data_IF_820711720172
#
_entry.id   IF_820711720172
#
_cell.length_a   1.000
_cell.length_b   1.000
_cell.length_c   1.000
_cell.angle_alpha   90.00
_cell.angle_beta   90.00
_cell.angle_gamma   90.00
#
_symmetry.space_group_name_H-M   'P 1'
#
loop_
_entity.id
_entity.type
_entity.pdbx_description
1 polymer ?
#
# COMPACT_ATOMS: atom_id res chain seq x y z
N UNK A 1 38.85 -12.36 36.61
CA UNK A 1 38.75 -13.47 34.92
C UNK A 1 37.04 -13.68 35.07
N UNK A 2 36.91 -12.86 33.70
CA UNK A 2 35.45 -13.27 33.25
C UNK A 2 34.84 -14.78 32.45
N UNK A 3 36.21 -15.46 31.68
CA UNK A 3 36.46 -16.62 31.87
C UNK A 3 36.37 -17.27 32.99
N UNK A 4 35.68 -18.32 32.81
CA UNK A 4 36.15 -19.50 33.74
C UNK A 4 35.98 -20.75 32.74
N UNK A 5 36.12 -22.21 33.91
CA UNK A 5 36.32 -23.03 33.06
C UNK A 5 35.66 -24.04 33.61
N UNK A 6 34.69 -25.01 32.84
CA UNK A 6 34.13 -26.03 33.55
C UNK A 6 34.17 -27.70 33.03
N UNK A 7 34.35 -28.49 33.67
CA UNK A 7 34.40 -29.58 33.44
C UNK A 7 33.00 -30.44 33.02
N UNK A 8 32.65 -31.04 31.39
CA UNK A 8 31.04 -31.55 31.27
C UNK A 8 31.46 -33.03 31.08
N UNK A 9 31.02 -33.88 31.14
CA UNK A 9 30.76 -35.67 31.15
C UNK A 9 30.89 -35.51 29.64
N UNK A 10 30.10 -34.68 28.63
CA UNK A 10 30.38 -34.98 27.04
C UNK A 10 30.37 -33.57 26.77
N UNK A 11 31.27 -33.43 25.45
CA UNK A 11 31.46 -32.09 25.00
C UNK A 11 30.98 -31.83 23.78
N UNK A 12 30.38 -30.95 23.32
CA UNK A 12 29.96 -30.61 21.22
C UNK A 12 31.29 -30.39 20.63
N UNK A 13 31.44 -30.86 19.65
CA UNK A 13 32.32 -30.26 18.47
C UNK A 13 31.93 -28.72 18.11
N UNK A 14 33.07 -28.47 17.42
CA UNK A 14 32.57 -26.91 16.54
C UNK A 14 31.53 -26.99 15.71
N UNK A 15 30.79 -27.87 15.31
CA UNK A 15 30.02 -27.81 14.62
C UNK A 15 28.34 -28.07 15.66
N UNK A 16 28.65 -28.36 16.85
CA UNK A 16 27.76 -28.20 18.29
C UNK A 16 27.08 -29.91 18.37
N UNK A 17 27.54 -30.38 17.77
CA UNK A 17 27.19 -31.98 17.90
C UNK A 17 28.26 -32.79 19.27
N UNK A 18 27.38 -33.48 19.82
CA UNK A 18 27.87 -34.53 20.99
C UNK A 18 28.81 -35.15 20.37
N UNK A 19 30.14 -35.39 21.26
CA UNK A 19 31.33 -35.62 20.62
C UNK A 19 31.46 -37.18 21.70
N UNK A 20 30.63 -37.35 22.35
CA UNK A 20 30.76 -38.48 23.05
C UNK A 20 31.71 -38.42 24.78
N UNK A 21 32.72 -37.59 24.80
CA UNK A 21 33.67 -37.44 25.31
C UNK A 21 33.45 -36.65 26.93
N UNK A 22 34.67 -37.13 27.47
CA UNK A 22 34.13 -35.55 28.50
C UNK A 22 35.46 -34.90 28.23
N UNK A 23 35.26 -33.33 28.48
CA UNK A 23 36.06 -32.86 28.26
C UNK A 23 35.86 -31.22 28.63
N UNK A 24 36.78 -30.40 28.52
CA UNK A 24 36.74 -28.92 29.81
C UNK A 24 36.01 -28.05 28.27
N UNK A 25 35.04 -27.04 28.55
CA UNK A 25 34.44 -25.89 28.37
C UNK A 25 34.64 -24.46 29.13
N UNK A 26 34.59 -23.45 28.72
CA UNK A 26 34.52 -22.38 29.02
C UNK A 26 33.49 -21.48 29.10
N UNK A 27 33.17 -20.65 30.01
CA UNK A 27 31.87 -20.09 30.52
C UNK A 27 32.15 -18.83 30.50
N UNK A 28 31.94 -17.89 30.40
CA UNK A 28 32.22 -16.24 30.38
C UNK A 28 31.07 -15.58 31.04
N UNK A 29 31.25 -14.56 32.17
CA UNK A 29 30.15 -13.85 32.87
C UNK A 29 31.24 -12.51 33.43
N UNK A 30 30.65 -11.67 32.96
CA UNK A 30 30.82 -10.53 32.97
C UNK A 30 29.61 -9.42 33.80
N UNK A 31 30.32 -8.90 35.01
CA UNK A 31 29.40 -7.93 35.45
C UNK A 31 29.43 -6.44 35.19
N UNK A 32 27.96 -5.85 35.06
CA UNK A 32 28.49 -4.45 34.47
C UNK A 32 27.48 -3.81 35.39
N UNK A 33 26.82 -2.48 35.10
CA UNK A 33 26.53 -1.40 35.88
C UNK A 33 25.23 -1.22 34.75
N UNK A 34 23.89 -1.40 35.21
CA UNK A 34 23.04 -1.17 34.22
C UNK A 34 21.70 -0.29 35.02
N UNK A 35 21.25 0.76 35.04
CA UNK A 35 20.55 1.62 35.84
C UNK A 35 20.73 1.51 37.19
N UNK A 36 21.79 1.64 37.68
CA UNK A 36 22.12 1.80 38.91
C UNK A 36 22.18 0.45 39.56
N UNK A 37 22.17 -0.14 39.09
CA UNK A 37 22.04 -1.99 39.57
C UNK A 37 23.36 -2.91 39.01
N UNK A 38 23.98 -3.35 39.50
CA UNK A 38 25.01 -4.29 39.02
C UNK A 38 24.59 -5.76 38.37
N UNK A 39 24.42 -5.64 37.18
CA UNK A 39 23.91 -6.68 36.10
C UNK A 39 24.93 -7.79 36.01
N UNK A 40 25.12 -9.29 35.64
CA UNK A 40 25.59 -10.32 35.40
C UNK A 40 25.11 -10.87 33.29
N UNK A 41 25.96 -10.32 32.88
CA UNK A 41 25.86 -11.12 31.55
C UNK A 41 26.73 -12.57 32.03
N UNK A 42 25.95 -13.56 31.22
CA UNK A 42 26.41 -14.65 31.34
C UNK A 42 25.99 -15.85 29.74
N UNK A 43 27.36 -15.75 29.62
CA UNK A 43 27.45 -17.05 28.04
C UNK A 43 28.03 -18.05 28.25
N UNK A 44 27.69 -19.50 28.50
CA UNK A 44 28.31 -20.82 28.62
C UNK A 44 28.67 -21.90 27.76
N UNK A 45 29.38 -22.42 27.88
CA UNK A 45 30.03 -23.72 26.71
C UNK A 45 30.66 -23.25 25.53
N UNK A 46 31.29 -22.67 25.23
CA UNK A 46 32.62 -22.30 24.41
C UNK A 46 33.30 -23.93 24.82
N UNK A 47 33.62 -24.22 23.12
CA UNK A 47 34.57 -25.18 22.97
C UNK A 47 36.13 -24.69 23.11
N UNK A 48 36.42 -23.64 23.01
CA UNK A 48 38.47 -22.89 23.49
C UNK A 48 37.74 -22.20 24.09
N UNK A 49 39.55 -21.67 24.74
CA UNK A 49 39.73 -20.78 25.77
C UNK A 49 39.42 -19.58 24.41
N UNK A 50 40.49 -19.68 23.76
CA UNK A 50 40.62 -18.77 22.86
C UNK A 50 39.15 -17.75 21.74
N UNK A 51 38.00 -18.62 21.98
CA UNK A 51 36.68 -18.84 21.41
C UNK A 51 35.85 -17.47 22.88
N UNK A 52 36.08 -17.95 23.96
CA UNK A 52 35.43 -17.61 24.68
C UNK A 52 36.29 -16.23 25.69
N UNK A 53 37.39 -16.25 25.10
CA UNK A 53 37.98 -14.48 25.28
C UNK A 53 37.88 -13.45 24.20
N UNK A 54 37.55 -13.89 23.20
CA UNK A 54 37.20 -13.10 21.75
C UNK A 54 35.57 -12.82 22.27
N UNK A 55 35.03 -13.70 22.63
CA UNK A 55 33.47 -13.13 23.55
C UNK A 55 33.48 -12.29 24.15
N UNK A 56 34.48 -12.73 25.24
CA UNK A 56 34.50 -11.39 25.98
C UNK A 56 34.79 -9.69 25.93
N UNK A 57 35.74 -10.08 25.14
CA UNK A 57 36.17 -8.67 24.49
C UNK A 57 35.33 -7.75 24.02
N UNK A 58 34.54 -8.83 22.71
CA UNK A 58 33.44 -8.39 22.30
C UNK A 58 32.31 -7.85 23.34
N UNK A 59 31.97 -8.71 23.97
CA UNK A 59 30.89 -8.07 24.92
C UNK A 59 31.00 -6.99 25.84
N UNK A 60 31.93 -6.86 26.47
CA UNK A 60 32.96 -5.78 27.25
C UNK A 60 33.28 -4.69 26.46
N UNK A 61 32.74 -4.52 25.23
CA UNK A 61 33.14 -3.36 24.27
C UNK A 61 31.12 -3.00 24.03
N UNK A 62 30.55 -4.11 23.95
CA UNK A 62 29.15 -3.74 23.68
C UNK A 62 28.51 -3.30 24.74
N UNK A 63 28.92 -3.86 26.29
CA UNK A 63 28.90 -3.21 27.89
C UNK A 63 28.85 -2.22 28.28
N UNK A 64 29.98 -1.76 27.82
CA UNK A 64 31.09 -0.24 28.13
C UNK A 64 30.27 0.66 27.22
N UNK A 65 30.28 0.72 25.92
CA UNK A 65 29.48 1.92 25.05
C UNK A 65 27.70 1.87 25.22
N UNK A 66 27.28 0.71 26.22
CA UNK A 66 25.53 0.80 26.59
C UNK A 66 24.60 0.37 25.79
N UNK A 67 25.30 -0.64 24.44
CA UNK A 67 24.63 -0.92 23.06
C UNK A 67 24.45 -2.32 23.65
N UNK A 68 24.66 -2.72 24.79
CA UNK A 68 23.86 -4.14 24.98
C UNK A 68 22.65 -4.05 26.36
N UNK A 69 21.78 -4.45 25.44
CA UNK A 69 20.09 -4.26 26.28
C UNK A 69 19.92 -6.17 26.45
N UNK A 70 20.53 -6.40 27.74
CA UNK A 70 19.90 -7.86 27.87
C UNK A 70 18.51 -8.19 27.72
N UNK A 71 17.80 -9.35 26.76
CA UNK A 71 16.41 -9.49 26.27
C UNK A 71 15.96 -10.08 27.40
N UNK A 72 14.65 -9.54 27.89
CA UNK A 72 13.39 -10.14 29.10
C UNK A 72 13.82 -11.81 28.64
N UNK A 73 13.13 -12.17 29.61
CA UNK A 73 13.13 -13.73 29.66
C UNK A 73 12.18 -14.05 28.53
N UNK A 74 10.87 -13.36 28.94
CA UNK A 74 10.04 -13.47 27.63
C UNK A 74 10.38 -12.86 26.43
N UNK A 75 11.22 -12.30 25.78
CA UNK A 75 11.46 -11.74 24.46
C UNK A 75 12.72 -12.65 24.57
N UNK A 76 13.51 -13.58 25.25
CA UNK A 76 14.44 -14.49 24.62
C UNK A 76 13.56 -15.61 24.18
N UNK A 77 11.96 -15.93 23.89
CA UNK A 77 11.34 -17.18 23.66
C UNK A 77 10.36 -16.70 22.38
N UNK A 78 10.51 -15.37 22.23
CA UNK A 78 9.09 -14.59 21.42
C UNK A 78 9.10 -14.83 20.02
N UNK A 79 8.17 -15.82 19.13
CA UNK A 79 8.37 -15.97 17.68
C UNK A 79 7.77 -14.74 16.80
N UNK A 80 8.37 -14.98 15.21
CA UNK A 80 7.68 -14.22 14.69
C UNK A 80 6.64 -13.94 14.89
N UNK A 81 5.60 -15.04 14.83
CA UNK A 81 4.35 -14.66 14.94
C UNK A 81 4.02 -13.84 16.01
N UNK A 82 3.91 -14.35 17.21
CA UNK A 82 3.67 -13.45 18.38
C UNK A 82 4.28 -12.29 18.08
N UNK A 83 5.22 -11.55 17.30
CA UNK A 83 5.59 -10.35 17.09
C UNK A 83 5.37 -9.44 15.97
N UNK A 84 4.69 -10.31 15.09
CA UNK A 84 4.29 -9.76 14.24
C UNK A 84 2.80 -9.56 14.18
N UNK A 85 2.15 -9.70 15.10
CA UNK A 85 0.71 -10.27 15.11
C UNK A 85 0.87 -8.41 16.57
N UNK A 86 1.56 -8.67 17.30
CA UNK A 86 1.44 -7.70 18.11
C UNK A 86 2.17 -6.24 17.38
N UNK A 87 3.12 -6.38 16.79
CA UNK A 87 3.74 -5.46 15.84
C UNK A 87 2.88 -4.86 14.98
N UNK A 88 2.04 -5.35 14.22
CA UNK A 88 0.88 -5.49 13.36
C UNK A 88 0.13 -4.24 14.00
N UNK A 89 -0.96 -4.84 14.82
CA UNK A 89 -1.71 -4.08 15.66
C UNK A 89 -1.15 -2.61 16.45
N UNK A 90 0.08 -2.70 17.26
CA UNK A 90 0.40 -1.14 17.53
C UNK A 90 0.96 -0.52 16.84
N UNK A 91 1.57 -0.89 15.82
CA UNK A 91 2.21 0.27 14.50
C UNK A 91 1.14 0.57 13.34
N UNK A 92 0.37 -0.64 13.03
CA UNK A 92 -0.66 -0.31 11.94
C UNK A 92 -1.92 0.54 12.59
N UNK A 93 -2.29 0.31 13.83
CA UNK A 93 -3.03 1.61 14.04
C UNK A 93 -2.91 2.95 14.70
N UNK A 94 -1.51 3.06 15.03
CA UNK A 94 -0.93 4.25 15.12
C UNK A 94 -0.40 5.47 13.63
N UNK A 95 0.09 4.09 13.07
CA UNK A 95 0.89 5.00 12.09
C UNK A 95 -0.05 4.51 9.87
N UNK A 96 -0.76 3.68 9.94
CA UNK A 96 -1.15 3.12 8.63
C UNK A 96 -2.55 3.59 8.49
N UNK A 97 -2.47 4.12 7.14
CA UNK A 97 -4.09 4.09 6.75
C UNK A 97 -4.87 2.97 6.41
N UNK A 98 -6.23 2.55 6.58
CA UNK A 98 -6.99 1.56 7.01
C UNK A 98 -6.42 0.84 6.30
N UNK A 99 -6.57 0.73 4.75
CA UNK A 99 -6.37 0.07 3.59
C UNK A 99 -4.87 -0.93 3.93
N UNK A 100 -3.91 0.20 3.97
CA UNK A 100 -2.66 -0.38 4.46
C UNK A 100 -2.30 -1.35 4.88
N UNK A 101 -2.67 -0.79 6.73
CA UNK A 101 -3.50 -1.67 7.89
C UNK A 101 -3.65 -3.02 7.40
N UNK A 102 -4.83 -3.21 6.92
CA UNK A 102 -5.29 -4.59 6.56
C UNK A 102 -4.90 -5.08 5.10
N UNK A 103 -4.39 -4.69 4.30
CA UNK A 103 -3.09 -5.46 3.40
C UNK A 103 -2.21 -6.21 4.29
N UNK A 104 -1.51 -5.46 5.15
CA UNK A 104 -0.30 -5.55 5.93
C UNK A 104 -0.86 -6.98 6.79
N UNK A 105 -1.85 -6.91 7.47
CA UNK A 105 -2.67 -7.91 8.24
C UNK A 105 -3.11 -9.30 7.34
N UNK A 106 -3.41 -9.07 5.98
CA UNK A 106 -3.84 -9.93 5.03
C UNK A 106 -2.39 -10.63 4.79
N UNK A 107 -1.09 -10.06 4.66
CA UNK A 107 -0.33 -10.65 3.97
C UNK A 107 0.75 -11.37 4.78
N UNK A 108 1.19 -10.33 6.02
CA UNK A 108 1.48 -11.14 7.34
C UNK A 108 0.76 -12.70 7.42
N UNK A 109 -0.86 -12.94 7.40
CA UNK A 109 -1.25 -13.79 7.79
C UNK A 109 -1.28 -15.27 6.59
N UNK A 110 -1.34 -14.26 5.72
CA UNK A 110 -1.57 -16.12 4.54
C UNK A 110 -0.08 -15.98 3.53
N UNK A 111 1.27 -14.97 4.07
CA UNK A 111 2.48 -15.12 2.73
C UNK A 111 3.39 -14.96 3.93
N UNK A 112 3.13 -14.82 4.85
CA UNK A 112 4.90 -15.07 6.16
C UNK A 112 4.44 -15.41 6.97
N UNK A 113 3.48 -16.06 8.36
CA UNK A 113 3.56 -16.86 9.49
C UNK A 113 2.95 -17.98 8.55
N UNK A 114 2.71 -18.68 7.65
CA UNK A 114 2.77 -20.06 7.30
C UNK A 114 4.26 -20.59 7.24
N UNK A 115 5.23 -19.81 7.02
CA UNK A 115 6.64 -20.07 6.59
C UNK A 115 7.69 -20.11 7.92
N UNK A 116 7.43 -18.90 8.49
CA UNK A 116 8.02 -18.78 9.36
C UNK A 116 7.68 -18.07 10.63
N UNK A 117 6.67 -18.12 10.95
CA UNK A 117 5.96 -17.82 12.23
C UNK A 117 6.38 -18.55 13.58
N UNK A 118 6.54 -19.94 13.53
CA UNK A 118 6.65 -20.38 14.48
C UNK A 118 8.43 -20.12 15.38
N UNK A 119 9.34 -20.02 13.87
CA UNK A 119 10.62 -19.38 14.22
C UNK A 119 10.84 -18.41 15.58
N UNK A 120 11.70 -18.70 15.92
CA UNK A 120 12.01 -17.63 17.75
C UNK A 120 12.78 -16.19 16.44
N UNK A 121 12.68 -15.20 17.14
CA UNK A 121 12.27 -14.06 16.67
C UNK A 121 14.14 -13.57 16.68
N UNK A 122 14.74 -14.13 17.29
CA UNK A 122 16.15 -14.08 17.48
C UNK A 122 17.01 -14.90 16.60
N UNK A 123 16.40 -16.11 16.06
CA UNK A 123 16.67 -16.97 15.07
C UNK A 123 16.36 -17.17 13.86
N UNK A 124 15.85 -15.64 13.47
CA UNK A 124 15.21 -15.75 12.04
C UNK A 124 16.64 -15.33 10.94
N UNK A 125 16.78 -15.66 10.16
CA UNK A 125 17.99 -15.79 9.09
C UNK A 125 17.77 -15.76 7.88
N UNK A 126 18.46 -14.82 7.01
CA UNK A 126 18.08 -14.20 5.61
C UNK A 126 18.16 -15.37 4.88
N UNK A 127 18.96 -16.84 5.09
CA UNK A 127 18.26 -17.74 4.52
C UNK A 127 16.96 -18.33 4.60
N UNK A 128 16.27 -18.28 6.10
CA UNK A 128 15.25 -18.22 6.21
C UNK A 128 13.80 -17.94 5.37
N UNK A 129 14.50 -16.43 5.26
CA UNK A 129 13.53 -15.41 4.07
C UNK A 129 13.51 -16.02 2.78
N UNK A 130 14.73 -16.36 2.37
CA UNK A 130 15.15 -16.42 0.95
C UNK A 130 14.40 -18.11 0.99
N UNK A 131 14.32 -18.75 1.38
CA UNK A 131 13.87 -19.93 1.46
C UNK A 131 11.99 -19.75 1.35
N UNK A 132 11.51 -18.95 2.39
CA UNK A 132 9.95 -18.49 1.89
C UNK A 132 9.98 -17.66 1.06
N UNK A 133 10.85 -17.13 0.58
CA UNK A 133 10.72 -16.41 -1.12
C UNK A 133 10.15 -16.98 -1.98
N UNK A 134 11.49 -18.09 -1.97
CA UNK A 134 11.43 -19.08 -2.91
C UNK A 134 10.19 -20.10 -3.10
N UNK A 135 9.60 -20.38 -1.98
CA UNK A 135 8.56 -20.92 -1.57
C UNK A 135 7.36 -20.10 -2.09
N UNK A 136 6.76 -19.45 -1.85
CA UNK A 136 6.27 -18.02 -2.64
C UNK A 136 5.71 -18.52 -3.70
N UNK A 137 7.06 -18.12 -4.56
CA UNK A 137 7.14 -17.93 -6.12
C UNK A 137 6.85 -19.63 -6.46
N UNK A 138 7.09 -20.46 -5.79
CA UNK A 138 7.07 -21.92 -6.29
C UNK A 138 5.41 -22.14 -6.50
N UNK A 139 4.33 -21.03 -5.49
CA UNK A 139 3.39 -21.03 -5.31
C UNK A 139 2.52 -20.49 -6.83
N UNK A 140 3.41 -20.06 -7.40
CA UNK A 140 2.38 -18.97 -8.53
C UNK A 140 2.68 -17.45 -8.18
N UNK A 141 2.60 -17.16 -6.91
CA UNK A 141 2.47 -15.36 -6.47
C UNK A 141 3.47 -14.25 -7.77
N UNK A 142 2.85 -13.56 -7.84
CA UNK A 142 3.35 -12.71 -8.68
C UNK A 142 4.98 -11.77 -7.78
N UNK A 143 5.61 -11.40 -8.70
CA UNK A 143 6.70 -10.60 -8.29
C UNK A 143 6.55 -9.38 -7.36
N UNK A 144 5.59 -8.96 -7.82
CA UNK A 144 4.48 -7.49 -7.28
C UNK A 144 4.22 -8.03 -5.45
N UNK A 145 3.48 -9.27 -5.24
CA UNK A 145 3.23 -9.80 -4.13
C UNK A 145 3.92 -9.88 -3.16
N UNK A 146 5.25 -11.03 -3.58
CA UNK A 146 6.55 -11.31 -2.78
C UNK A 146 7.08 -10.40 -2.42
N UNK A 147 7.29 -9.22 -3.01
CA UNK A 147 7.99 -7.74 -2.75
C UNK A 147 7.65 -7.31 -1.98
N UNK A 148 6.32 -7.11 -1.92
CA UNK A 148 5.21 -6.56 -0.98
C UNK A 148 5.82 -7.43 0.68
N UNK A 149 5.33 -8.50 0.63
CA UNK A 149 5.73 -9.36 1.78
C UNK A 149 7.33 -8.99 2.34
N UNK A 150 7.84 -9.28 1.66
CA UNK A 150 9.68 -8.33 1.89
C UNK A 150 9.90 -6.99 2.92
N UNK A 151 9.19 -5.97 1.97
CA UNK A 151 8.65 -4.90 1.91
C UNK A 151 8.21 -4.97 3.68
N UNK A 152 7.28 -5.59 3.93
CA UNK A 152 6.77 -5.66 5.30
C UNK A 152 7.59 -6.18 6.10
N UNK A 153 8.21 -7.26 6.34
CA UNK A 153 9.13 -8.03 7.18
C UNK A 153 10.56 -7.20 7.07
N UNK A 154 10.79 -6.14 5.86
CA UNK A 154 12.13 -5.23 6.11
C UNK A 154 11.71 -4.29 7.48
N UNK A 155 10.35 -3.42 7.18
CA UNK A 155 10.23 -2.87 7.74
C UNK A 155 9.96 -3.17 9.51
N UNK A 156 9.39 -4.41 9.38
CA UNK A 156 8.79 -4.87 11.16
C UNK A 156 10.55 -5.32 11.70
N UNK A 157 11.20 -6.09 11.06
CA UNK A 157 12.28 -6.82 11.18
C UNK A 157 13.20 -5.07 11.74
N UNK A 158 12.93 -3.81 11.04
CA UNK A 158 13.98 -3.02 11.35
C UNK A 158 13.59 -2.59 12.62
N UNK A 159 11.92 -2.40 12.97
CA UNK A 159 11.35 -2.07 14.21
C UNK A 159 11.94 -2.99 15.17
N UNK A 160 11.81 -4.20 14.50
CA UNK A 160 12.39 -5.31 15.77
C UNK A 160 13.64 -4.94 16.29
N UNK A 161 14.71 -4.57 15.63
CA UNK A 161 16.13 -4.28 15.77
C UNK A 161 16.06 -2.45 16.82
N UNK A 162 15.57 -1.75 15.98
CA UNK A 162 14.91 -0.48 16.74
C UNK A 162 14.87 -0.25 18.21
N UNK A 163 14.18 -1.88 18.34
CA UNK A 163 13.38 -1.65 20.07
C UNK A 163 14.25 -3.01 20.89
N UNK A 164 15.24 -3.30 20.09
CA UNK A 164 16.46 -3.96 20.66
C UNK A 164 15.76 -5.88 21.20
N UNK A 165 15.32 -6.26 20.50
CA UNK A 165 14.30 -7.37 19.84
C UNK A 165 15.00 -8.51 19.24
N UNK A 166 15.96 -8.02 18.31
CA UNK A 166 16.70 -8.45 17.25
C UNK A 166 18.61 -7.40 17.25
N UNK A 167 19.32 -8.12 16.73
CA UNK A 167 20.78 -7.65 16.56
C UNK A 167 21.01 -6.76 15.58
N UNK A 168 20.19 -7.27 13.85
CA UNK A 168 20.13 -7.20 12.67
C UNK A 168 19.46 -7.34 12.18
N UNK A 169 18.74 -6.63 11.48
CA UNK A 169 17.21 -7.10 10.20
C UNK A 169 17.77 -8.23 8.99
N UNK A 170 17.55 -9.23 9.23
CA UNK A 170 18.16 -10.43 8.70
C UNK A 170 17.11 -10.34 6.95
N UNK A 171 16.23 -8.98 6.99
CA UNK A 171 15.51 -8.67 5.59
C UNK A 171 16.18 -8.10 4.89
N UNK A 172 17.75 -7.88 5.51
CA UNK A 172 18.35 -6.77 4.50
C UNK A 172 19.79 -7.54 3.77
N UNK A 173 19.99 -8.37 4.21
CA UNK A 173 21.15 -9.44 3.60
C UNK A 173 20.20 -10.84 2.85
N UNK A 174 19.12 -10.57 2.27
CA UNK A 174 18.35 -11.47 1.45
C UNK A 174 19.29 -11.61 0.15
N UNK A 175 19.39 -12.34 -0.61
CA UNK A 175 20.11 -13.02 -2.04
C UNK A 175 19.18 -12.82 -2.99
N UNK A 176 17.65 -13.42 -2.22
CA UNK A 176 16.53 -13.10 -3.58
C UNK A 176 16.44 -11.93 -4.41
N UNK A 177 16.47 -11.92 -5.67
CA UNK A 177 16.50 -10.88 -6.46
C UNK A 177 14.98 -10.88 -6.62
N UNK A 178 14.22 -9.99 -6.53
CA UNK A 178 12.64 -9.48 -7.24
C UNK A 178 12.93 -9.84 -8.56
N UNK A 179 12.38 -9.87 -9.41
CA UNK A 179 12.05 -9.41 -10.94
C UNK A 179 11.11 -8.07 -11.20
N UNK A 180 11.46 -7.26 -12.15
CA UNK A 180 10.75 -6.55 -12.93
C UNK A 180 9.09 -6.77 -12.78
N UNK A 181 8.15 -5.52 -12.45
CA UNK A 181 7.00 -5.97 -12.17
C UNK A 181 6.27 -6.34 -13.65
N UNK A 182 5.31 -7.21 -13.36
CA UNK A 182 4.76 -7.31 -14.59
C UNK A 182 4.44 -6.39 -15.62
N UNK A 183 4.37 -5.90 -16.70
CA UNK A 183 3.74 -4.80 -17.76
C UNK A 183 2.74 -4.74 -17.71
N UNK A 184 2.63 -3.16 -17.46
CA UNK A 184 0.68 -3.13 -16.93
C UNK A 184 0.39 -3.16 -18.55
N UNK A 185 -0.72 -3.48 -18.92
CA UNK A 185 -1.36 -3.01 -20.13
C UNK A 185 -1.53 -1.77 -20.68
N UNK A 186 -1.32 -1.93 -22.53
CA UNK A 186 -1.26 -0.43 -22.64
C UNK A 186 -2.32 0.37 -22.91
N UNK A 187 -2.37 1.47 -22.65
CA UNK A 187 -3.67 2.64 -22.40
C UNK A 187 -4.61 2.35 -23.39
N UNK A 188 -5.52 2.56 -23.27
CA UNK A 188 -6.34 2.93 -24.69
C UNK A 188 -6.32 3.69 -25.11
N UNK A 189 -5.72 3.54 -26.52
CA UNK A 189 -6.44 4.61 -27.45
C UNK A 189 -7.50 5.56 -27.17
N UNK A 190 -7.31 7.16 -28.20
CA UNK A 190 -8.73 7.75 -28.23
C UNK A 190 -9.78 6.75 -28.77
N UNK A 191 -9.46 6.16 -30.10
CA UNK A 191 -10.67 5.24 -30.63
C UNK A 191 -10.92 4.49 -29.56
N UNK A 192 -9.72 3.84 -29.03
CA UNK A 192 -10.67 2.71 -27.99
C UNK A 192 -11.63 3.00 -26.56
N UNK A 193 -11.28 4.89 -26.85
CA UNK A 193 -12.31 5.43 -25.46
C UNK A 193 -13.43 6.03 -25.95
N UNK A 194 -13.45 5.99 -27.61
CA UNK A 194 -14.92 6.16 -27.91
C UNK A 194 -15.41 4.70 -28.11
N UNK A 195 -14.71 3.65 -28.59
CA UNK A 195 -15.62 2.82 -28.80
C UNK A 195 -16.27 2.46 -27.57
N UNK A 196 -15.45 2.48 -26.10
CA UNK A 196 -16.21 2.34 -25.25
C UNK A 196 -17.49 3.35 -24.73
N UNK A 197 -17.35 4.53 -24.82
CA UNK A 197 -18.17 5.61 -24.53
C UNK A 197 -19.52 5.23 -25.54
N UNK A 198 -19.28 4.57 -26.87
CA UNK A 198 -20.42 4.34 -27.59
C UNK A 198 -21.47 3.29 -26.85
N UNK A 199 -20.74 2.16 -26.03
CA UNK A 199 -20.90 1.11 -25.46
C UNK A 199 -21.90 1.28 -23.97
N UNK A 200 -21.42 2.45 -23.80
CA UNK A 200 -21.94 2.34 -22.33
C UNK A 200 -23.00 3.45 -22.29
N UNK A 201 -23.12 4.74 -23.36
CA UNK A 201 -23.96 5.43 -23.46
C UNK A 201 -25.92 5.01 -23.20
N UNK A 202 -26.37 5.73 -22.26
CA UNK A 202 -27.58 5.15 -21.80
C UNK A 202 -27.66 4.39 -20.64
N UNK A 203 -26.96 3.93 -20.29
CA UNK A 203 -26.78 2.54 -19.13
C UNK A 203 -26.10 3.24 -18.25
N UNK A 204 -26.04 2.45 -16.43
CA UNK A 204 -25.51 2.75 -15.51
C UNK A 204 -24.28 2.93 -15.50
N UNK A 205 -23.08 2.55 -16.63
CA UNK A 205 -21.63 2.98 -16.61
C UNK A 205 -21.63 4.32 -17.04
N UNK A 206 -22.44 4.84 -17.72
CA UNK A 206 -22.21 6.51 -18.59
C UNK A 206 -21.52 7.25 -18.06
N UNK A 207 -22.13 7.72 -16.73
CA UNK A 207 -21.45 8.62 -15.85
C UNK A 207 -19.82 8.20 -15.69
N UNK A 208 -19.96 6.47 -14.45
CA UNK A 208 -18.99 6.28 -14.02
C UNK A 208 -17.82 6.28 -14.99
N UNK A 209 -18.18 5.89 -16.66
CA UNK A 209 -16.52 6.44 -17.38
C UNK A 209 -16.16 6.93 -17.93
N UNK A 210 -17.32 8.55 -17.79
CA UNK A 210 -16.73 9.91 -17.55
C UNK A 210 -15.83 10.11 -16.64
N UNK A 211 -16.55 9.45 -15.38
CA UNK A 211 -15.51 10.41 -14.23
C UNK A 211 -14.34 9.76 -14.37
N UNK A 212 -14.61 8.40 -14.80
CA UNK A 212 -12.89 7.29 -14.84
C UNK A 212 -12.14 7.72 -15.98
N UNK A 213 -12.92 7.57 -16.86
CA UNK A 213 -12.13 7.77 -18.29
C UNK A 213 -11.50 8.92 -19.03
N UNK A 214 -12.34 9.70 -18.39
CA UNK A 214 -12.31 11.36 -19.03
C UNK A 214 -11.69 12.24 -17.82
N UNK A 215 -12.26 12.21 -16.95
CA UNK A 215 -12.03 13.26 -15.54
C UNK A 215 -10.89 12.59 -14.90
N UNK A 216 -10.69 11.66 -15.15
CA UNK A 216 -9.70 10.47 -14.54
C UNK A 216 -9.56 10.18 -12.81
N UNK A 217 -10.43 10.66 -12.31
CA UNK A 217 -10.68 9.87 -11.02
C UNK A 217 -10.40 8.36 -10.77
N UNK A 218 -10.08 8.61 -9.62
CA UNK A 218 -9.84 6.96 -8.89
C UNK A 218 -11.27 6.42 -8.42
N UNK A 219 -11.63 5.09 -8.63
CA UNK A 219 -12.78 4.63 -8.83
C UNK A 219 -13.61 4.75 -7.02
N UNK A 220 -12.56 5.02 -6.17
CA UNK A 220 -12.98 5.18 -4.75
C UNK A 220 -13.73 7.20 -4.54
N UNK A 221 -13.23 7.78 -5.56
CA UNK A 221 -13.14 9.18 -5.92
C UNK A 221 -14.70 8.80 -6.15
N UNK A 222 -14.99 8.39 -7.53
CA UNK A 222 -16.10 8.06 -8.54
C UNK A 222 -17.36 7.92 -7.45
N UNK A 223 -17.14 6.39 -6.74
CA UNK A 223 -18.39 6.06 -5.90
C UNK A 223 -18.09 6.70 -4.44
N UNK A 224 -17.69 7.84 -4.33
CA UNK A 224 -17.85 8.49 -2.96
C UNK A 224 -17.64 9.99 -3.54
N UNK A 225 -17.81 10.32 -4.28
CA UNK A 225 -18.31 11.70 -5.18
C UNK A 225 -19.90 11.77 -4.91
N UNK A 226 -20.32 13.47 -3.68
CA UNK A 226 -21.64 13.11 -3.47
C UNK A 226 -21.71 14.89 -3.94
N UNK A 227 -23.47 15.13 -4.10
CA UNK A 227 -24.34 15.97 -4.81
C UNK A 227 -23.91 17.13 -4.53
N UNK A 228 -23.43 17.37 -3.36
CA UNK A 228 -23.12 18.50 -2.47
C UNK A 228 -21.73 19.19 -3.01
N UNK A 229 -20.96 18.24 -3.33
CA UNK A 229 -19.37 19.17 -4.08
C UNK A 229 -19.63 19.01 -5.47
N UNK A 230 -21.12 19.21 -6.19
CA UNK A 230 -21.35 19.17 -7.92
C UNK A 230 -22.12 20.80 -8.04
N UNK A 231 -21.08 21.70 -8.92
CA UNK A 231 -22.12 22.83 -8.50
C UNK A 231 -22.34 22.69 -10.33
N UNK A 232 -23.67 22.34 -10.91
CA UNK A 232 -24.11 22.23 -12.14
C UNK A 232 -24.30 24.07 -12.48
N UNK A 233 -24.23 24.66 -11.72
CA UNK A 233 -24.84 25.78 -12.35
C UNK A 233 -23.23 26.59 -12.51
N UNK A 234 -22.36 26.63 -11.70
CA UNK A 234 -20.92 27.23 -12.19
C UNK A 234 -20.05 25.99 -13.03
N UNK A 235 -20.81 25.04 -13.47
CA UNK A 235 -20.09 23.82 -14.19
C UNK A 235 -18.57 23.47 -13.69
N UNK A 236 -18.89 23.45 -12.47
CA UNK A 236 -17.74 22.88 -11.29
C UNK A 236 -17.95 21.82 -10.73
N UNK A 237 -16.91 20.91 -10.08
CA UNK A 237 -17.27 19.71 -9.16
C UNK A 237 -15.84 19.23 -8.10
N UNK A 238 -15.72 19.51 -6.85
CA UNK A 238 -15.01 19.04 -5.95
C UNK A 238 -14.65 17.47 -5.98
N UNK A 239 -13.28 17.35 -5.64
CA UNK A 239 -12.71 16.04 -5.59
C UNK A 239 -12.12 15.95 -4.07
N UNK A 240 -12.65 16.14 -2.96
CA UNK A 240 -12.14 16.46 -1.81
C UNK A 240 -12.45 15.11 -0.82
N UNK A 241 -13.29 13.85 -1.14
CA UNK A 241 -13.66 12.76 -0.35
C UNK A 241 -13.97 11.52 -1.44
N UNK A 242 -13.96 10.61 -0.74
CA UNK A 242 -13.41 9.43 -1.23
C UNK A 242 -14.10 8.30 -0.60
N UNK A 243 -15.07 7.10 -1.21
CA UNK A 243 -15.91 6.12 -0.40
C UNK A 243 -14.62 5.93 0.60
N UNK A 244 -14.87 5.40 1.78
CA UNK A 244 -14.14 5.05 3.24
C UNK A 244 -14.13 3.56 2.26
N UNK A 245 -12.73 2.86 2.96
CA UNK A 245 -12.13 1.42 2.89
C UNK A 245 -12.88 0.80 3.88
N UNK A 246 -13.38 -0.58 3.50
CA UNK A 246 -13.90 -1.63 4.23
C UNK A 246 -15.33 -1.42 4.91
N UNK A 247 -15.95 -0.80 3.80
CA UNK A 247 -17.47 -0.82 4.35
C UNK A 247 -17.91 -1.85 4.01
N UNK A 248 -18.85 -2.54 5.62
CA UNK A 248 -20.04 -3.35 5.52
C UNK A 248 -20.61 -3.63 3.96
N UNK A 249 -20.67 -5.41 3.56
CA UNK A 249 -21.96 -5.48 2.55
C UNK A 249 -23.18 -4.59 2.71
N UNK A 250 -23.45 -4.49 3.77
CA UNK A 250 -25.25 -4.35 4.01
C UNK A 250 -24.98 -2.96 4.95
N UNK A 251 -24.08 -2.12 4.62
CA UNK A 251 -24.12 -0.30 4.72
C UNK A 251 -25.00 0.14 3.58
N UNK A 252 -25.92 0.84 4.36
CA UNK A 252 -27.15 1.68 3.81
C UNK A 252 -26.96 2.99 3.87
N UNK A 253 -26.67 4.02 5.01
CA UNK A 253 -25.97 4.86 5.37
C UNK A 253 -24.69 5.10 5.60
N UNK A 254 -23.85 6.18 5.31
CA UNK A 254 -22.40 6.06 5.52
C UNK A 254 -22.12 7.46 6.43
N UNK A 255 -21.75 7.24 7.58
CA UNK A 255 -21.60 8.22 8.45
C UNK A 255 -20.91 9.02 8.11
N UNK A 256 -19.47 8.76 7.85
CA UNK A 256 -17.97 9.23 7.26
C UNK A 256 -17.84 8.94 6.41
N UNK A 257 -17.33 10.29 5.38
CA UNK A 257 -16.73 9.70 4.09
C UNK A 257 -14.90 9.70 4.29
N UNK A 258 -14.14 9.38 3.94
CA UNK A 258 -12.71 9.56 3.76
C UNK A 258 -11.77 10.30 3.16
N UNK A 259 -11.16 11.21 3.36
CA UNK A 259 -10.30 12.20 2.80
C UNK A 259 -9.56 11.78 1.26
N UNK A 260 -9.64 12.43 0.44
CA UNK A 260 -9.16 11.82 -0.98
C UNK A 260 -7.18 11.51 -0.49
N UNK A 261 -6.74 10.31 -0.96
CA UNK A 261 -5.55 10.11 -1.29
C UNK A 261 -4.21 11.32 -1.67
N UNK A 262 -4.87 12.33 -2.69
CA UNK A 262 -3.97 13.40 -2.76
C UNK A 262 -4.55 14.63 -2.53
N UNK A 263 -4.14 15.59 -3.14
CA UNK A 263 -4.84 17.01 -2.82
C UNK A 263 -5.97 17.22 -3.16
N UNK A 264 -7.08 17.69 -2.84
CA UNK A 264 -8.45 18.56 -2.84
C UNK A 264 -8.34 19.07 -4.33
N UNK A 265 -8.97 18.97 -5.01
CA UNK A 265 -8.92 19.61 -6.34
C UNK A 265 -10.18 19.52 -7.02
N UNK A 266 -10.52 20.92 -7.45
CA UNK A 266 -12.30 21.54 -8.38
C UNK A 266 -11.72 21.47 -9.76
N UNK A 267 -12.80 20.62 -10.49
CA UNK A 267 -12.65 20.50 -11.76
C UNK A 267 -13.75 20.78 -12.16
N UNK A 268 -13.62 21.54 -13.56
CA UNK A 268 -14.63 22.25 -14.57
C UNK A 268 -15.53 21.13 -15.16
N UNK A 269 -16.73 20.57 -14.99
CA UNK A 269 -17.83 20.20 -15.85
C UNK A 269 -17.67 20.79 -17.82
N UNK A 270 -17.02 20.66 -18.45
CA UNK A 270 -17.56 20.84 -19.86
C UNK A 270 -18.50 20.71 -20.47
N UNK A 271 -18.50 21.85 -21.12
CA UNK A 271 -19.99 21.62 -21.98
C UNK A 271 -20.35 20.10 -22.61
N UNK A 272 -19.49 19.72 -23.49
CA UNK A 272 -20.00 18.37 -23.55
C UNK A 272 -20.09 16.86 -22.75
N UNK A 273 -19.65 17.16 -21.32
CA UNK A 273 -20.15 16.41 -20.10
C UNK A 273 -21.07 16.80 -19.58
N UNK A 274 -21.24 18.02 -19.32
CA UNK A 274 -22.58 18.32 -18.24
C UNK A 274 -24.22 18.06 -18.94
N UNK A 275 -24.56 17.44 -19.66
CA UNK A 275 -25.33 16.24 -19.84
C UNK A 275 -25.72 15.29 -19.52
N UNK A 276 -24.21 14.70 -18.96
CA UNK A 276 -24.26 13.33 -18.51
C UNK A 276 -24.50 13.52 -16.43
N UNK A 277 -24.21 14.40 -16.12
CA UNK A 277 -24.59 14.87 -14.59
C UNK A 277 -26.17 15.47 -14.74
N UNK A 278 -26.33 15.83 -15.33
CA UNK A 278 -28.03 16.31 -15.18
C UNK A 278 -28.79 15.34 -15.65
N UNK A 279 -28.48 14.27 -16.59
CA UNK A 279 -29.11 13.00 -16.98
C UNK A 279 -29.22 12.49 -15.79
N UNK A 280 -27.89 12.11 -14.90
CA UNK A 280 -27.58 11.53 -13.64
C UNK A 280 -28.66 11.76 -12.60
N UNK A 281 -29.19 13.46 -12.51
CA UNK A 281 -29.58 13.82 -11.82
C UNK A 281 -30.97 13.63 -11.80
N UNK A 282 -31.61 13.87 -12.38
CA UNK A 282 -32.89 13.06 -13.42
C UNK A 282 -33.79 11.88 -12.96
N UNK A 283 -32.83 10.59 -13.44
CA UNK A 283 -32.61 9.50 -13.24
C UNK A 283 -32.52 8.96 -11.50
N UNK A 284 -31.90 9.45 -10.65
CA UNK A 284 -31.82 10.05 -9.46
C UNK A 284 -32.81 10.45 -8.76
N UNK A 285 -33.69 11.43 -9.06
CA UNK A 285 -34.54 11.88 -8.29
C UNK A 285 -36.12 11.23 -9.07
N UNK A 286 -36.06 10.66 -10.17
CA UNK A 286 -37.19 9.64 -10.50
C UNK A 286 -36.97 8.65 -9.36
N UNK A 287 -35.65 7.58 -9.41
CA UNK A 287 -35.53 6.85 -8.30
C UNK A 287 -36.11 7.15 -6.71
N UNK A 288 -35.47 8.48 -6.42
CA UNK A 288 -36.28 8.83 -4.95
C UNK A 288 -37.78 9.42 -4.81
N UNK A 289 -38.33 9.37 -5.71
CA UNK A 289 -39.89 9.40 -6.04
C UNK A 289 -40.60 7.70 -6.27
N UNK A 290 -39.97 7.02 -7.00
CA UNK A 290 -40.55 5.91 -7.26
C UNK A 290 -40.15 5.02 -6.12
N UNK A 291 -39.26 4.53 -5.74
CA UNK A 291 -38.62 3.66 -4.22
C UNK A 291 -39.21 4.29 -3.34
N UNK A 292 -39.84 6.04 -3.13
CA UNK A 292 -40.75 6.06 -1.45
C UNK A 292 -41.99 5.43 -1.36
N UNK A 293 -42.48 5.09 -2.57
CA UNK A 293 -43.68 4.74 -2.49
C UNK A 293 -43.87 2.78 -2.49
N UNK A 294 -42.64 1.98 -2.38
CA UNK A 294 -42.39 0.61 -2.13
C UNK A 294 -41.40 0.26 -1.27
N UNK A 295 -40.30 1.41 -1.38
CA UNK A 295 -39.03 0.55 -0.26
C UNK A 295 -38.41 1.68 -0.07
N UNK A 296 -37.68 2.06 1.33
CA UNK A 296 -37.17 3.04 1.90
C UNK A 296 -35.88 3.56 0.81
N UNK A 297 -36.15 4.65 0.48
CA UNK A 297 -34.75 5.14 -0.03
C UNK A 297 -33.95 5.68 1.10
N UNK A 298 -32.25 5.32 0.61
CA UNK A 298 -31.46 5.31 1.95
C UNK A 298 -30.26 6.92 1.06
N UNK A 299 -30.70 8.09 1.00
CA UNK A 299 -30.06 9.17 1.01
C UNK A 299 -28.64 9.24 1.42
N UNK A 300 -27.27 9.08 0.92
CA UNK A 300 -25.95 9.48 1.11
C UNK A 300 -25.34 10.41 0.45
N UNK A 301 -26.39 11.14 -0.82
CA UNK A 301 -25.98 12.21 -1.40
C UNK A 301 -25.20 12.06 -2.73
N UNK A 302 -24.94 10.28 -3.13
CA UNK A 302 -23.69 10.17 -3.79
C UNK A 302 -24.51 10.33 -5.25
N UNK A 303 -23.43 10.58 -6.27
CA UNK A 303 -23.35 11.00 -7.81
C UNK A 303 -24.01 9.55 -8.31
N UNK A 304 -23.07 8.51 -8.04
CA UNK A 304 -22.74 7.25 -8.17
C UNK A 304 -23.76 6.49 -7.04
N UNK A 305 -25.14 6.35 -7.03
CA UNK A 305 -25.33 5.44 -6.13
C UNK A 305 -26.29 4.21 -6.62
N UNK A 306 -26.47 3.06 -6.06
CA UNK A 306 -27.67 2.03 -6.59
C UNK A 306 -29.17 3.00 -6.55
N UNK A 307 -29.55 1.81 -7.23
CA UNK A 307 -31.35 2.51 -7.23
C UNK A 307 -31.84 2.79 -5.69
N UNK A 308 -31.82 1.96 -4.73
CA UNK A 308 -32.12 2.54 -3.43
C UNK A 308 -31.41 3.19 -2.63
N UNK A 309 -30.04 4.15 -3.74
CA UNK A 309 -29.53 4.73 -2.38
C UNK A 309 -28.63 4.33 -1.65
N UNK A 310 -28.38 2.88 -1.61
CA UNK A 310 -27.19 2.72 -1.31
C UNK A 310 -26.03 2.58 -1.65
N UNK A 311 -25.06 2.94 -1.22
CA UNK A 311 -23.33 2.71 -1.91
C UNK A 311 -23.22 1.49 -2.84
N UNK A 312 -22.37 2.10 -3.81
CA UNK A 312 -21.63 0.99 -4.70
C UNK A 312 -20.36 0.34 -3.89
N UNK A 313 -19.70 -0.72 -4.13
CA UNK A 313 -18.90 -1.54 -3.61
C UNK A 313 -17.46 -1.68 -4.60
N UNK A 314 -16.24 -0.91 -4.27
CA UNK A 314 -14.86 -0.52 -4.62
C UNK A 314 -15.05 -1.72 -6.08
N UNK A 315 -14.84 -3.53 -4.75
CA UNK A 315 -14.68 -5.07 -5.89
C UNK A 315 -15.63 -4.88 -6.14
N UNK A 316 -17.05 -4.78 -6.17
CA UNK A 316 -17.99 -4.78 -7.32
C UNK A 316 -17.99 -4.53 -8.54
N UNK A 317 -17.75 -3.31 -8.41
CA UNK A 317 -17.64 -2.16 -9.42
C UNK A 317 -16.33 -2.27 -11.01
N UNK A 318 -15.30 -2.87 -9.75
CA UNK A 318 -14.39 -3.64 -10.56
C UNK A 318 -14.08 -4.98 -11.31
N UNK A 319 -14.65 -5.40 -9.94
CA UNK A 319 -15.21 -6.87 -11.57
C UNK A 319 -16.07 -7.23 -11.82
N UNK A 320 -17.28 -5.95 -11.87
CA UNK A 320 -18.64 -5.89 -12.71
C UNK A 320 -17.59 -5.15 -14.20
N UNK A 321 -16.66 -4.21 -14.15
CA UNK A 321 -16.03 -3.22 -15.07
C UNK A 321 -15.12 -4.56 -16.09
N UNK A 322 -14.90 -5.48 -15.55
CA UNK A 322 -13.95 -6.80 -16.24
C UNK A 322 -14.90 -7.44 -16.68
N UNK A 323 -15.93 -7.56 -16.42
CA UNK A 323 -16.93 -8.44 -17.13
C UNK A 323 -17.78 -7.71 -18.66
N UNK A 324 -17.97 -6.49 -18.27
CA UNK A 324 -18.68 -5.39 -19.41
C UNK A 324 -17.49 -5.73 -20.49
N UNK A 325 -16.06 -5.26 -19.85
CA UNK A 325 -14.89 -5.34 -21.67
C UNK A 325 -15.36 -6.06 -21.99
N UNK A 326 -14.95 -8.33 -21.13
CA UNK A 326 -15.05 -9.12 -21.50
C UNK A 326 -16.53 -9.28 -22.89
N UNK A 327 -17.79 -9.08 -22.79
CA UNK A 327 -18.68 -8.81 -22.82
C UNK A 327 -19.23 -7.88 -24.29
N UNK A 328 -18.05 -6.88 -24.15
CA UNK A 328 -17.57 -5.69 -25.65
C UNK A 328 -16.62 -6.03 -26.23
N UNK A 329 -16.13 -7.17 -25.81
CA UNK A 329 -14.85 -7.65 -26.95
C UNK A 329 -13.91 -6.80 -26.64
N UNK A 330 -13.54 -6.16 -25.74
CA UNK A 330 -12.78 -4.86 -25.96
C UNK A 330 -11.43 -5.29 -24.92
N UNK A 331 -10.28 -4.78 -25.68
CA UNK A 331 -8.93 -5.19 -24.63
C UNK A 331 -9.40 -4.98 -23.19
N UNK A 332 -8.89 -6.18 -22.48
CA UNK A 332 -9.07 -6.36 -21.50
C UNK A 332 -8.03 -5.36 -20.07
N UNK A 333 -8.15 -4.27 -19.43
CA UNK A 333 -7.75 -3.01 -18.84
C UNK A 333 -8.28 -3.25 -17.36
N UNK A 334 -7.76 -2.85 -16.19
CA UNK A 334 -8.50 -2.60 -15.17
C UNK A 334 -8.98 -1.26 -14.83
N UNK A 335 -9.78 -1.10 -14.23
CA UNK A 335 -10.73 -0.14 -14.05
C UNK A 335 -9.54 1.43 -13.71
N UNK A 336 -8.28 0.97 -12.94
CA UNK A 336 -7.72 2.04 -12.74
C UNK A 336 -7.03 2.00 -14.18
N UNK A 337 -6.79 1.59 -14.94
CA UNK A 337 -5.94 2.03 -15.95
C UNK A 337 -6.51 2.86 -17.30
N UNK A 338 -8.15 2.79 -16.76
CA UNK A 338 -8.28 3.95 -17.55
C UNK A 338 -8.07 5.56 -17.45
N UNK A 339 -7.74 5.68 -16.13
CA UNK A 339 -7.00 7.07 -15.70
C UNK A 339 -5.32 7.22 -16.20
N UNK A 340 -4.82 5.76 -16.61
CA UNK A 340 -3.76 5.77 -17.53
C UNK A 340 -3.65 6.26 -18.40
N UNK A 341 -5.27 5.59 -19.01
CA UNK A 341 -5.38 6.00 -20.62
C UNK A 341 -6.06 7.71 -20.99
N UNK A 342 -6.65 8.41 -19.99
CA UNK A 342 -6.69 9.33 -20.30
C UNK A 342 -5.61 9.91 -20.01
N UNK A 343 -4.75 9.73 -19.04
CA UNK A 343 -3.59 10.48 -18.75
C UNK A 343 -2.58 10.78 -20.54
N UNK A 344 -2.31 9.94 -20.83
CA UNK A 344 -1.72 9.47 -21.62
C UNK A 344 -2.37 10.50 -22.97
N UNK A 345 -3.83 10.22 -23.21
CA UNK A 345 -4.27 11.03 -24.28
C UNK A 345 -4.63 12.19 -24.04
N UNK A 346 -4.45 12.81 -22.84
CA UNK A 346 -4.34 14.26 -22.91
C UNK A 346 -3.19 15.20 -22.79
N UNK A 347 -2.09 14.39 -22.80
CA UNK A 347 -1.21 14.56 -22.46
C UNK A 347 -0.38 14.85 -24.07
N UNK A 348 -0.89 13.34 -24.81
CA UNK A 348 -0.25 13.57 -26.13
C UNK A 348 -1.42 14.56 -26.99
N UNK A 349 -2.36 14.72 -26.88
CA UNK A 349 -3.36 15.60 -27.72
C UNK A 349 -3.02 17.56 -27.23
N UNK A 350 -2.52 18.21 -26.02
CA UNK A 350 -2.42 18.80 -25.30
C UNK A 350 -0.61 19.38 -24.88
N UNK A 351 0.28 18.56 -25.01
CA UNK A 351 1.60 18.91 -24.21
C UNK A 351 1.58 19.32 -23.21
N UNK A 352 0.43 19.26 -22.58
CA UNK A 352 0.48 20.19 -20.91
C UNK A 352 0.36 19.27 -19.96
N UNK A 353 1.83 18.60 -19.79
CA UNK A 353 2.06 18.04 -18.72
C UNK A 353 1.38 18.37 -17.02
N UNK A 354 1.76 19.93 -16.98
CA UNK A 354 1.32 20.23 -15.42
C UNK A 354 -0.22 19.79 -15.50
N UNK A 355 -0.92 20.62 -16.34
CA UNK A 355 -2.04 20.92 -16.22
C UNK A 355 -2.78 19.58 -16.21
N UNK A 356 -2.12 18.35 -16.52
CA UNK A 356 -2.58 16.93 -16.72
C UNK A 356 -2.30 16.66 -15.63
N UNK A 357 -1.11 16.56 -14.49
CA UNK A 357 -0.49 16.28 -13.51
C UNK A 357 -1.82 17.23 -12.57
N UNK A 358 -2.61 17.84 -12.26
CA UNK A 358 -3.01 19.02 -11.45
C UNK A 358 -4.44 18.32 -11.79
N UNK A 359 -5.10 18.09 -12.92
CA UNK A 359 -6.24 17.05 -12.65
C UNK A 359 -6.18 15.72 -12.44
N UNK A 360 -5.13 15.11 -12.48
CA UNK A 360 -4.89 14.01 -11.49
C UNK A 360 -4.78 13.78 -9.87
N UNK A 361 -4.34 15.24 -9.54
CA UNK A 361 -4.37 15.43 -7.97
C UNK A 361 -2.73 15.00 -7.37
N UNK A 362 -1.74 14.82 -8.73
CA UNK A 362 -0.45 14.32 -8.33
C UNK A 362 -0.26 15.83 -7.58
N UNK A 363 1.21 15.31 -6.33
CA UNK A 363 2.00 16.18 -6.16
C UNK A 363 3.24 16.46 -6.80
N UNK A 364 3.30 17.33 -7.51
CA UNK A 364 4.14 18.07 -8.71
C UNK A 364 5.70 17.71 -8.09
N UNK A 365 6.08 17.05 -7.03
CA UNK A 365 7.11 16.60 -6.24
C UNK A 365 7.84 15.84 -7.05
N UNK A 366 8.70 16.08 -7.95
CA UNK A 366 9.86 15.09 -8.51
C UNK A 366 9.46 15.13 -9.66
N UNK A 367 8.59 16.24 -10.44
CA UNK A 367 8.57 15.93 -11.85
C UNK A 367 9.24 16.49 -12.72
N UNK A 368 10.30 17.93 -12.35
CA UNK A 368 11.32 18.44 -12.57
C UNK A 368 12.13 17.39 -12.97
N UNK A 369 12.61 16.26 -12.22
CA UNK A 369 13.52 14.99 -11.89
C UNK A 369 13.28 14.23 -13.51
N UNK A 370 12.49 14.46 -13.54
CA UNK A 370 11.87 13.50 -15.16
C UNK A 370 12.01 14.32 -16.30
N UNK A 371 12.36 15.81 -16.12
CA UNK A 371 12.87 16.74 -17.01
C UNK A 371 13.79 17.15 -17.25
N UNK A 372 14.75 16.51 -16.35
CA UNK A 372 16.00 16.87 -15.80
C UNK A 372 16.51 18.34 -15.80
N UNK A 373 15.37 19.47 -15.19
CA UNK A 373 15.33 20.71 -14.52
C UNK A 373 16.26 20.16 -13.06
N UNK A 374 16.88 21.21 -12.61
CA UNK A 374 17.93 21.24 -11.25
C UNK A 374 16.32 21.02 -10.32
N UNK A 375 17.26 20.03 -9.63
CA UNK A 375 16.49 19.41 -7.94
C UNK A 375 16.17 20.80 -7.25
N UNK A 376 16.26 21.68 -7.11
CA UNK A 376 15.92 23.03 -6.07
C UNK A 376 14.68 23.58 -6.78
N UNK A 377 14.72 23.73 -8.07
CA UNK A 377 13.73 24.30 -8.91
C UNK A 377 11.77 23.61 -8.79
N UNK A 378 12.40 22.26 -8.62
CA UNK A 378 10.97 21.27 -8.69
C UNK A 378 10.20 21.54 -7.51
N UNK A 379 11.17 21.56 -6.04
CA UNK A 379 10.61 21.21 -4.77
C UNK A 379 9.47 22.68 -4.22
N UNK A 380 10.20 24.11 -5.25
CA UNK A 380 10.25 25.32 -4.74
C UNK A 380 8.88 26.10 -5.60
N UNK A 381 8.59 25.53 -7.21
CA UNK A 381 8.05 25.81 -8.13
C UNK A 381 6.98 25.23 -8.33
N UNK A 382 6.78 23.83 -8.04
CA UNK A 382 5.33 23.07 -7.86
C UNK A 382 5.13 23.22 -6.74
N UNK A 383 4.97 23.84 -6.04
CA UNK A 383 4.62 23.91 -4.83
C UNK A 383 3.56 25.52 -4.58
N UNK A 384 3.85 26.24 -5.90
CA UNK A 384 3.17 27.75 -6.04
C UNK A 384 2.43 27.77 -7.45
N UNK A 385 2.69 26.53 -7.99
CA UNK A 385 1.89 26.66 -9.39
C UNK A 385 0.71 26.31 -9.54
N UNK A 386 -0.60 27.01 -8.96
CA UNK A 386 -2.38 26.47 -8.89
C UNK A 386 -2.60 26.97 -10.17
N UNK A 387 -2.67 25.67 -11.32
CA UNK A 387 -3.12 25.68 -12.37
C UNK A 387 -4.88 26.17 -12.36
N UNK A 388 -4.97 27.87 -12.95
CA UNK A 388 -6.29 28.13 -13.26
C UNK A 388 -7.15 26.71 -13.76
N UNK A 389 -8.53 27.20 -13.29
CA UNK A 389 -9.82 26.39 -13.91
C UNK A 389 -10.06 26.14 -15.18
N UNK A 390 -9.42 27.22 -15.75
CA UNK A 390 -9.91 28.02 -17.15
C UNK A 390 -8.80 27.00 -18.31
N UNK A 391 -7.59 26.79 -17.18
CA UNK A 391 -6.68 25.63 -17.96
C UNK A 391 -7.10 24.61 -18.05
N UNK A 392 -7.60 24.04 -16.69
CA UNK A 392 -8.04 22.78 -16.67
C UNK A 392 -9.32 22.45 -17.49
N UNK A 393 -9.89 23.57 -17.95
CA UNK A 393 -11.58 23.51 -18.99
C UNK A 393 -10.40 23.05 -20.05
N UNK A 394 -9.81 23.88 -20.57
CA UNK A 394 -9.23 24.04 -21.84
C UNK A 394 -8.60 22.51 -22.07
N UNK A 395 -8.44 21.82 -21.51
CA UNK A 395 -7.28 20.68 -21.58
C UNK A 395 -8.34 19.75 -21.67
N UNK A 396 -9.14 19.71 -20.58
CA UNK A 396 -10.13 18.72 -20.75
C UNK A 396 -11.50 19.12 -22.08
N UNK A 397 -11.56 19.74 -22.47
CA UNK A 397 -12.35 19.96 -23.44
C UNK A 397 -11.54 19.50 -24.79
N UNK A 398 -10.42 19.37 -24.85
CA UNK A 398 -9.88 18.96 -26.16
C UNK A 398 -9.82 17.78 -26.17
N UNK A 399 -9.70 17.43 -25.16
CA UNK A 399 -9.33 15.91 -24.93
C UNK A 399 -11.13 15.05 -24.66
N UNK A 400 -12.03 15.53 -24.10
CA UNK A 400 -13.83 15.37 -24.38
C UNK A 400 -14.00 15.57 -25.66
N UNK A 401 -13.57 16.51 -26.45
CA UNK A 401 -14.38 16.34 -27.61
C UNK A 401 -13.60 15.48 -29.11
N UNK A 402 -11.82 15.19 -28.61
CA UNK A 402 -11.99 14.00 -29.04
C UNK A 402 -12.51 12.60 -29.10
N UNK A 403 -13.16 11.91 -27.57
CA UNK A 403 -13.10 10.72 -27.36
C UNK A 403 -14.99 11.28 -27.69
N UNK A 404 -15.78 12.39 -27.47
CA UNK A 404 -17.33 12.03 -27.24
C UNK A 404 -17.89 12.61 -28.65
N UNK A 405 -17.13 13.48 -29.27
CA UNK A 405 -17.62 14.15 -30.90
C UNK A 405 -16.86 12.80 -31.42
N UNK A 406 -18.03 12.28 -32.17
CA UNK A 406 -17.73 11.65 -33.82
C UNK A 406 -17.37 11.92 -34.58
N UNK A 407 -16.23 12.11 -35.62
CA UNK A 407 -15.58 12.28 -36.83
C UNK A 407 -16.75 12.31 -37.83
#
# INVERSE_FOLDING_TARGET
MAVSTRNVKNKRDMAGQLTGHAGTVYDVNIKYKSAGKIKTYSKKGFSTKKEAVQHEAEMKLKLNNQSYIPPTASQSKLTVREYLEDWVEKHGTANLRPSTFAGYKSHIKNHILPYIGDVQLRHLTPMMLDDMFQQLFAKGLSQSTVRYAHRIIGVAMEHARKYHYIEGNPARDIITKFGKAVKTPDPYTIEQMQQLMCHVLGTSWELVIVLGGLYRLRLSEIIGLRWQNVDLKNKTFGVVEQMPFGLPRDTKLIETMAPVKSSDRILPITEITLPFFEKQWQIQKQQKELTAATTPYYDNDLVIAKSDGTPNRRDRVSSNFGQLLRHLEMPHIRFHDLRHSAATNMHQLTGDFYTVGQILGHSLKGVGIQLNLSSNLDSVTAQYVDVRLERKRMVLETYHQAVLQKQ
#
